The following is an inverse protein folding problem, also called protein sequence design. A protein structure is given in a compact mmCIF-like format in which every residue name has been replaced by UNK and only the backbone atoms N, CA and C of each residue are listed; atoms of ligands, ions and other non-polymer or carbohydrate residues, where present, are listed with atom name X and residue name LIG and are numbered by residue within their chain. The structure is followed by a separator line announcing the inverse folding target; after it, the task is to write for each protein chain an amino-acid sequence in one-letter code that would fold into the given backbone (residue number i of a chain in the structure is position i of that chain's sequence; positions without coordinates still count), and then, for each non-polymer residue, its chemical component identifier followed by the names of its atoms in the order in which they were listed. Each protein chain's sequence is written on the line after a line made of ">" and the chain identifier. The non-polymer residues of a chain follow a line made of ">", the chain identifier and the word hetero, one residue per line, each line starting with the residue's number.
data_IF_704211212040
#
_entry.id   IF_704211212040
#
_cell.length_a   1.000
_cell.length_b   1.000
_cell.length_c   1.000
_cell.angle_alpha   90.00
_cell.angle_beta   90.00
_cell.angle_gamma   90.00
#
_symmetry.space_group_name_H-M   'P 1'
#
loop_
_entity.id
_entity.type
_entity.pdbx_description
1 polymer ?
#
# COMPACT_ATOMS: atom_id res chain seq x y z
N UNK A 1 18.65 2.29 7.48
CA UNK A 1 18.82 1.07 6.73
C UNK A 1 19.14 1.09 5.49
N UNK A 2 19.42 -0.22 4.63
CA UNK A 2 20.06 -0.35 3.26
C UNK A 2 19.04 0.43 2.61
N UNK A 3 18.14 0.24 2.66
CA UNK A 3 16.75 0.70 1.95
C UNK A 3 16.26 2.40 1.91
N UNK A 4 17.15 3.11 3.06
CA UNK A 4 16.25 4.14 3.08
C UNK A 4 17.12 5.21 1.81
N UNK A 5 17.44 5.14 0.95
CA UNK A 5 18.25 5.78 -0.21
C UNK A 5 16.88 5.24 -1.37
N UNK A 6 16.52 4.06 -1.49
CA UNK A 6 15.65 3.51 -2.01
C UNK A 6 14.01 4.06 -1.77
N UNK A 7 14.34 4.33 -0.74
CA UNK A 7 12.74 4.58 -0.18
C UNK A 7 12.33 6.87 -0.73
N UNK A 8 13.43 7.25 -0.15
CA UNK A 8 13.40 8.66 -0.79
C UNK A 8 13.38 8.95 -2.03
N UNK A 9 14.22 7.64 -2.98
CA UNK A 9 13.61 7.65 -4.47
C UNK A 9 12.81 7.66 -4.86
N UNK A 10 12.08 6.62 -4.74
CA UNK A 10 10.61 6.00 -4.62
C UNK A 10 9.78 7.48 -3.97
N UNK A 11 10.07 7.88 -3.08
CA UNK A 11 9.43 9.51 -3.02
C UNK A 11 8.92 10.09 -4.21
N UNK A 12 10.36 10.68 -4.25
CA UNK A 12 10.73 11.50 -6.07
C UNK A 12 9.72 11.08 -7.11
N UNK A 13 9.99 9.56 -7.69
CA UNK A 13 9.67 9.31 -8.69
C UNK A 13 7.96 8.65 -8.56
N UNK A 14 7.80 8.42 -7.47
CA UNK A 14 6.05 7.65 -7.59
C UNK A 14 5.26 8.63 -6.74
N UNK A 15 6.10 9.60 -5.83
CA UNK A 15 5.27 10.49 -4.44
C UNK A 15 4.57 9.40 -3.39
N UNK A 16 5.13 8.67 -3.06
CA UNK A 16 4.54 7.76 -2.25
C UNK A 16 5.58 8.39 -0.23
N UNK A 17 4.77 8.96 -0.10
CA UNK A 17 5.45 9.27 1.66
C UNK A 17 6.13 8.83 1.91
N UNK A 18 7.65 9.05 1.81
CA UNK A 18 8.73 8.18 2.41
C UNK A 18 9.27 7.44 3.85
N UNK A 19 8.27 8.01 4.74
CA UNK A 19 8.16 7.73 6.04
C UNK A 19 7.07 6.74 6.02
N UNK A 20 6.17 7.06 5.60
CA UNK A 20 4.83 5.81 5.88
C UNK A 20 5.33 4.84 4.94
N UNK A 21 6.05 4.51 3.68
CA UNK A 21 6.85 3.60 2.73
C UNK A 21 7.63 2.90 3.97
N UNK A 22 8.46 3.24 4.89
CA UNK A 22 9.21 2.73 5.42
C UNK A 22 8.59 2.18 6.54
N UNK A 23 7.84 2.72 7.70
CA UNK A 23 7.09 2.14 8.08
C UNK A 23 6.29 0.65 7.90
N UNK A 24 5.70 0.79 6.90
CA UNK A 24 4.68 -0.13 6.26
C UNK A 24 6.16 -1.10 5.98
N UNK A 25 7.11 -0.95 5.07
CA UNK A 25 7.96 -1.95 5.10
C UNK A 25 8.78 -2.96 6.56
N UNK A 26 8.92 -1.92 7.52
CA UNK A 26 9.23 -2.03 9.14
C UNK A 26 8.54 -3.43 9.53
N UNK A 27 6.40 -2.63 9.39
CA UNK A 27 5.26 -3.61 9.82
C UNK A 27 5.05 -4.54 9.27
N UNK A 28 5.55 -4.74 7.90
CA UNK A 28 5.03 -5.99 7.02
C UNK A 28 6.46 -7.27 7.11
N UNK A 29 7.43 -6.57 6.45
CA UNK A 29 8.81 -7.72 6.54
C UNK A 29 9.98 -7.59 7.25
N UNK A 30 9.83 -6.40 8.13
CA UNK A 30 11.29 -5.93 8.83
C UNK A 30 11.88 -5.95 8.34
N UNK A 31 12.20 -5.24 6.63
CA UNK A 31 13.52 -5.09 5.91
C UNK A 31 13.39 -6.27 5.72
N UNK A 32 12.62 -7.48 5.63
CA UNK A 32 13.15 -9.33 5.08
C UNK A 32 12.79 -9.29 3.90
N UNK A 33 13.08 -9.00 2.72
CA UNK A 33 12.21 -9.42 1.23
C UNK A 33 12.11 -10.18 0.93
N UNK A 34 11.30 -11.51 1.78
CA UNK A 34 11.01 -12.93 1.66
C UNK A 34 9.34 -13.07 1.11
N UNK A 35 9.39 -14.71 0.84
CA UNK A 35 7.70 -15.26 0.91
C UNK A 35 7.36 -15.28 2.64
N UNK A 36 5.99 -14.55 2.67
CA UNK A 36 5.53 -15.13 4.21
C UNK A 36 4.31 -16.01 3.84
N UNK A 37 3.87 -17.41 4.42
CA UNK A 37 2.89 -18.03 4.38
C UNK A 37 2.00 -18.43 2.73
N UNK A 38 3.52 -18.25 1.90
CA UNK A 38 2.90 -18.57 0.82
C UNK A 38 2.20 -18.00 -0.29
N UNK A 39 2.24 -16.62 0.64
CA UNK A 39 0.98 -15.70 -0.19
C UNK A 39 1.11 -14.29 0.19
N UNK A 40 2.28 -13.85 0.82
CA UNK A 40 2.63 -12.75 0.59
C UNK A 40 3.69 -12.47 0.44
N UNK A 41 4.62 -11.57 -0.32
CA UNK A 41 5.92 -11.44 -1.31
C UNK A 41 6.72 -9.95 -1.00
N UNK A 42 7.38 -9.76 -0.69
CA UNK A 42 8.70 -9.16 -0.27
C UNK A 42 8.61 -8.17 0.29
N UNK A 43 9.27 -6.29 0.47
CA UNK A 43 9.10 -5.87 1.57
C UNK A 43 7.73 -5.43 1.94
N UNK A 44 6.72 -5.69 1.18
CA UNK A 44 5.62 -4.81 1.46
C UNK A 44 4.52 -5.91 1.86
N UNK A 45 4.24 -7.68 1.46
CA UNK A 45 4.10 -8.62 1.49
C UNK A 45 2.51 -8.68 0.88
N UNK A 46 2.91 -8.13 -0.28
CA UNK A 46 2.00 -8.07 -1.30
C UNK A 46 1.50 -9.55 -1.47
N UNK A 47 0.32 -9.26 -1.74
CA UNK A 47 -0.35 -11.06 -1.76
C UNK A 47 -1.09 -10.72 -3.59
N UNK A 48 -1.46 -11.81 -4.23
CA UNK A 48 -2.03 -11.50 -5.91
C UNK A 48 -2.86 -11.60 -6.13
N UNK A 49 -4.01 -11.28 -5.38
CA UNK A 49 -5.13 -10.11 -5.32
C UNK A 49 -4.80 -8.83 -5.14
N UNK A 50 -4.00 -8.28 -4.20
CA UNK A 50 -3.01 -7.07 -4.29
C UNK A 50 -2.83 -6.74 -5.26
N UNK A 51 -1.83 -7.31 -5.85
CA UNK A 51 -0.96 -6.58 -6.69
C UNK A 51 -1.97 -7.07 -8.15
N UNK A 52 -2.86 -7.46 -8.22
CA UNK A 52 -3.83 -7.75 -9.58
C UNK A 52 -4.63 -6.41 -9.14
N UNK A 53 -5.39 -5.61 -8.31
CA UNK A 53 -5.81 -4.90 -7.70
C UNK A 53 -5.05 -3.10 -7.86
N UNK A 54 -4.08 -3.53 -7.45
CA UNK A 54 -2.75 -2.41 -7.88
C UNK A 54 -2.72 -2.06 -9.62
N UNK A 55 -2.25 -3.50 -10.04
CA UNK A 55 -2.85 -3.12 -11.81
C UNK A 55 -3.42 -2.68 -12.38
N UNK A 56 -4.92 -2.66 -11.57
CA UNK A 56 -6.12 -2.26 -12.37
C UNK A 56 -6.09 -0.58 -12.32
N UNK A 57 -5.63 -0.01 -10.90
CA UNK A 57 -5.53 1.38 -10.72
C UNK A 57 -4.41 2.03 -11.24
N UNK A 58 -3.21 1.13 -11.01
CA UNK A 58 -2.34 1.86 -11.46
C UNK A 58 -1.65 1.86 -12.77
N UNK A 59 -1.53 2.96 -13.50
CA UNK A 59 -0.93 2.55 -15.42
C UNK A 59 0.53 2.51 -15.22
N UNK A 60 0.41 2.87 -14.11
CA UNK A 60 2.55 3.23 -14.34
C UNK A 60 3.18 1.98 -13.99
N UNK A 61 2.57 1.55 -12.87
CA UNK A 61 2.79 0.20 -12.51
C UNK A 61 2.61 -1.03 -13.56
N UNK A 62 1.82 -0.88 -14.47
CA UNK A 62 0.84 -2.01 -15.33
C UNK A 62 2.04 -1.94 -16.43
N UNK A 63 3.15 -0.37 -16.64
CA UNK A 63 3.90 -0.64 -17.72
C UNK A 63 5.29 -1.05 -17.18
N UNK A 64 5.40 -0.84 -15.62
CA UNK A 64 6.53 -1.25 -14.99
C UNK A 64 6.87 -2.63 -15.00
N UNK A 65 5.59 -3.32 -14.92
CA UNK A 65 5.69 -4.78 -15.05
C UNK A 65 5.24 -6.13 -15.18
N UNK A 66 4.29 -4.90 -16.45
CA UNK A 66 3.15 -6.38 -17.07
C UNK A 66 4.19 -6.50 -18.22
N UNK A 67 4.04 -8.28 -18.86
CA UNK A 67 4.80 -8.24 -20.26
C UNK A 67 3.80 -8.03 -21.24
N UNK A 68 4.38 -7.21 -22.43
CA UNK A 68 4.49 -6.58 -23.49
C UNK A 68 3.06 -7.58 -23.76
N UNK A 69 3.41 -8.94 -24.21
CA UNK A 69 2.31 -9.78 -24.83
C UNK A 69 0.96 -10.12 -23.78
N UNK A 70 0.95 -9.32 -23.14
CA UNK A 70 -0.26 -10.40 -22.11
C UNK A 70 -1.50 -9.07 -22.40
N UNK A 71 -1.07 -7.94 -23.00
CA UNK A 71 -2.23 -6.61 -23.46
C UNK A 71 -2.97 -6.56 -22.15
N UNK A 72 -4.44 -5.87 -22.12
CA UNK A 72 -5.30 -5.71 -21.11
C UNK A 72 -5.49 -6.95 -20.25
N UNK A 73 -4.77 -7.80 -20.46
CA UNK A 73 -5.55 -9.24 -19.41
C UNK A 73 -3.76 -9.12 -18.01
N UNK A 74 -3.13 -8.10 -18.18
CA UNK A 74 -1.66 -8.43 -17.29
C UNK A 74 -2.94 -8.63 -15.51
N UNK A 75 -3.31 -7.08 -15.39
CA UNK A 75 -3.93 -6.70 -14.48
C UNK A 75 -5.13 -8.12 -13.84
N UNK A 76 -5.93 -8.73 -14.58
CA UNK A 76 -6.65 -9.84 -14.36
C UNK A 76 -5.88 -11.28 -14.35
N UNK A 77 -5.09 -11.33 -14.42
CA UNK A 77 -4.09 -12.43 -15.01
C UNK A 77 -3.66 -13.21 -13.28
N UNK A 78 -3.78 -14.50 -13.18
CA UNK A 78 -3.60 -14.55 -11.92
C UNK A 78 -1.84 -14.80 -12.06
N UNK A 79 -1.81 -15.61 -13.20
CA UNK A 79 -0.29 -16.31 -13.07
C UNK A 79 0.34 -14.89 -13.46
N UNK A 80 0.12 -13.78 -14.29
CA UNK A 80 1.13 -12.50 -14.44
C UNK A 80 1.48 -12.29 -13.00
N UNK A 81 0.73 -12.17 -12.64
CA UNK A 81 0.75 -11.38 -10.80
C UNK A 81 1.62 -12.34 -10.06
N UNK A 82 1.24 -13.64 -9.73
CA UNK A 82 2.60 -13.95 -9.02
C UNK A 82 3.96 -14.12 -9.89
N UNK A 83 3.97 -14.58 -11.45
CA UNK A 83 5.16 -14.02 -11.69
C UNK A 83 6.01 -12.71 -11.26
N UNK A 84 5.04 -11.77 -11.24
CA UNK A 84 5.74 -10.09 -10.82
C UNK A 84 5.85 -10.48 -9.51
N UNK A 85 4.98 -11.18 -8.91
CA UNK A 85 5.09 -11.20 -7.11
C UNK A 85 6.53 -12.24 -6.62
N UNK A 86 6.91 -13.04 -7.37
CA UNK A 86 8.16 -14.08 -7.31
C UNK A 86 9.50 -12.82 -7.81
N UNK A 87 9.30 -11.78 -8.59
CA UNK A 87 10.35 -11.23 -8.77
C UNK A 87 10.56 -10.06 -6.83
N UNK A 88 9.53 -9.99 -6.66
CA UNK A 88 10.06 -9.11 -5.27
C UNK A 88 10.74 -9.34 -4.28
N UNK A 89 10.45 -11.06 -4.16
CA UNK A 89 11.55 -11.87 -3.44
C UNK A 89 13.26 -11.89 -3.69
N UNK A 90 13.39 -11.26 -3.15
CA UNK A 90 15.28 -10.92 -3.75
C UNK A 90 16.26 -11.28 -2.14
N UNK A 91 15.57 -12.31 -1.22
CA UNK A 91 16.94 -12.91 -1.04
C UNK A 91 17.46 -14.03 -1.70
N UNK A 92 18.88 -14.11 -1.06
CA UNK A 92 19.69 -14.83 -2.35
C UNK A 92 20.92 -15.35 -1.12
N UNK A 93 20.83 -15.98 -1.52
CA UNK A 93 21.94 -17.60 -0.28
C UNK A 93 23.57 -17.01 -0.20
N UNK A 94 24.05 -16.38 -1.89
CA UNK A 94 25.42 -16.14 -2.00
C UNK A 94 26.18 -14.76 -1.88
N UNK A 95 24.57 -14.21 -1.99
CA UNK A 95 24.74 -12.24 -1.63
C UNK A 95 25.16 -12.32 -0.93
N UNK A 96 25.69 -11.02 -0.55
CA UNK A 96 26.38 -10.29 0.87
C UNK A 96 24.97 -9.41 2.17
N UNK A 97 24.77 -10.13 2.93
CA UNK A 97 23.77 -10.25 3.91
C UNK A 97 22.53 -10.74 3.34
N UNK A 98 22.59 -11.76 2.77
CA UNK A 98 21.35 -12.72 1.92
C UNK A 98 20.80 -11.63 0.84
N UNK A 99 20.74 -10.62 0.48
CA UNK A 99 20.05 -9.60 -0.78
C UNK A 99 20.60 -9.55 -1.69
N UNK A 100 19.71 -9.81 -2.74
CA UNK A 100 20.33 -9.37 -3.50
C UNK A 100 19.65 -7.57 -3.68
N UNK A 101 20.90 -6.85 -3.55
CA UNK A 101 20.60 -5.28 -3.34
C UNK A 101 19.84 -4.51 -4.95
N UNK A 102 20.88 -4.57 -6.12
CA UNK A 102 19.90 -4.29 -7.41
C UNK A 102 18.52 -4.51 -6.97
N UNK A 103 18.12 -5.75 -6.82
CA UNK A 103 16.48 -6.25 -6.90
C UNK A 103 16.08 -5.72 -5.87
N UNK A 104 16.50 -5.19 -4.21
CA UNK A 104 15.90 -4.87 -3.12
C UNK A 104 15.59 -3.54 -3.90
N UNK A 105 16.11 -2.74 -4.33
CA UNK A 105 15.94 -1.59 -4.83
C UNK A 105 14.80 -1.11 -6.17
N UNK A 106 14.89 -2.11 -6.79
CA UNK A 106 13.88 -2.14 -7.56
C UNK A 106 12.81 -2.51 -7.07
N UNK A 107 12.45 -3.49 -5.91
CA UNK A 107 11.04 -4.34 -5.17
C UNK A 107 10.82 -3.02 -4.31
N UNK A 108 11.43 -2.29 -3.88
CA UNK A 108 11.07 -0.86 -3.41
C UNK A 108 10.24 -0.08 -4.23
N UNK A 109 10.55 0.43 -5.54
CA UNK A 109 10.13 0.71 -6.67
C UNK A 109 9.26 0.51 -6.89
N UNK A 110 8.61 -0.86 -7.17
CA UNK A 110 7.05 -1.37 -7.01
C UNK A 110 6.66 -1.77 -5.70
N UNK A 111 7.20 -1.72 -4.92
CA UNK A 111 6.15 -1.16 -3.91
C UNK A 111 5.71 -0.58 -3.82
N UNK A 112 6.48 0.72 -3.64
CA UNK A 112 5.48 2.29 -4.16
C UNK A 112 4.19 2.59 -5.06
N UNK A 113 4.75 1.97 -6.14
CA UNK A 113 3.89 1.77 -7.22
C UNK A 113 2.41 1.23 -6.99
N UNK A 114 2.96 0.05 -6.43
CA UNK A 114 1.53 -1.04 -5.90
C UNK A 114 0.87 0.45 -4.98
N UNK A 115 1.22 0.93 -3.47
CA UNK A 115 1.23 1.82 -2.63
C UNK A 115 -0.01 2.90 -3.30
N UNK A 116 0.84 3.54 -4.07
CA UNK A 116 -0.14 4.37 -5.15
C UNK A 116 -1.31 3.83 -6.06
N UNK A 117 -1.34 2.57 -6.72
CA UNK A 117 -2.21 2.15 -6.69
C UNK A 117 -3.39 1.85 -5.76
N UNK A 118 -3.83 1.64 -4.55
CA UNK A 118 -4.00 1.69 -3.99
C UNK A 118 -4.67 3.06 -3.42
N UNK A 119 -3.96 3.57 -3.55
CA UNK A 119 -4.54 5.36 -3.50
C UNK A 119 -5.44 6.14 -4.75
N UNK A 120 -5.10 5.48 -5.43
CA UNK A 120 -6.11 5.82 -6.85
C UNK A 120 -7.40 4.76 -6.61
N UNK A 121 -7.58 3.80 -6.20
CA UNK A 121 -8.25 3.22 -6.18
C UNK A 121 -9.07 3.69 -4.47
N UNK A 122 -8.38 4.09 -3.65
CA UNK A 122 -9.36 4.91 -2.38
C UNK A 122 -10.00 6.22 -2.55
N UNK A 123 -9.12 6.61 -3.31
CA UNK A 123 -9.76 8.31 -4.45
C UNK A 123 -11.30 7.91 -4.88
N UNK A 124 -11.51 6.63 -5.31
CA UNK A 124 -12.62 6.68 -6.06
C UNK A 124 -13.78 5.69 -4.91
N UNK A 125 -13.21 5.03 -4.33
CA UNK A 125 -13.99 4.40 -2.75
C UNK A 125 -14.28 5.77 -2.58
N UNK A 126 -13.78 6.84 -1.58
CA UNK A 126 -14.24 7.94 -1.58
C UNK A 126 -15.21 8.64 -2.13
N UNK A 127 -14.83 8.83 -3.90
CA UNK A 127 -15.97 9.47 -5.12
C UNK A 127 -17.47 8.06 -4.98
N UNK A 128 -17.03 6.93 -5.15
CA UNK A 128 -18.70 6.43 -4.97
C UNK A 128 -19.11 6.47 -3.93
N UNK A 129 -18.78 6.46 -2.60
CA UNK A 129 -19.02 6.55 -1.36
C UNK A 129 -19.85 7.88 -0.64
N UNK A 130 -19.20 8.98 -1.71
CA UNK A 130 -20.26 10.41 -1.23
C UNK A 130 -20.38 11.26 -1.99
N UNK A 131 -19.96 10.31 -3.61
CA UNK A 131 -20.89 11.43 -4.85
C UNK A 131 -19.86 13.07 -4.54
N UNK A 132 -18.76 12.49 -4.36
CA UNK A 132 -17.82 14.33 -4.36
C UNK A 132 -16.19 13.49 -4.64
N UNK A 133 -15.76 14.74 -5.45
CA UNK A 133 -14.32 14.53 -5.40
C UNK A 133 -13.01 14.32 -4.26
N UNK A 134 -12.30 13.36 -4.17
CA UNK A 134 -11.77 13.01 -2.93
C UNK A 134 -11.02 14.11 -2.24
N UNK A 135 -10.32 15.26 -3.11
CA UNK A 135 -9.93 16.38 -2.67
C UNK A 135 -10.88 17.38 -1.77
N UNK A 136 -12.22 17.12 -1.78
CA UNK A 136 -12.98 18.26 -1.43
C UNK A 136 -13.55 17.28 0.29
N UNK A 137 -13.42 16.12 0.24
CA UNK A 137 -14.33 15.12 1.27
C UNK A 137 -12.79 15.09 2.26
N UNK A 138 -11.85 14.79 2.15
CA UNK A 138 -10.66 14.27 2.93
C UNK A 138 -9.48 14.88 2.97
N UNK A 139 -8.63 15.30 4.12
CA UNK A 139 -7.17 16.11 4.10
C UNK A 139 -6.04 14.75 4.01
N UNK A 140 -5.37 15.23 3.31
CA UNK A 140 -4.27 14.42 2.84
C UNK A 140 -3.51 13.77 3.55
N UNK A 141 -3.70 13.93 5.04
CA UNK A 141 -3.37 12.91 6.13
C UNK A 141 -4.27 11.43 6.09
N UNK A 142 -5.73 11.83 6.43
CA UNK A 142 -6.63 10.82 5.93
C UNK A 142 -6.96 10.13 5.07
N UNK A 143 -6.37 10.47 3.34
CA UNK A 143 -6.48 9.85 2.41
C UNK A 143 -5.51 8.83 2.94
N UNK A 144 -4.26 9.08 3.12
CA UNK A 144 -2.80 7.89 3.22
C UNK A 144 -3.64 7.07 3.61
N UNK A 145 -4.20 7.35 5.66
CA UNK A 145 -4.85 6.02 6.32
C UNK A 145 -5.35 5.71 5.61
N UNK A 146 -6.23 6.03 5.06
CA UNK A 146 -7.62 4.97 4.01
C UNK A 146 -6.44 4.17 3.08
N UNK A 147 -5.51 4.79 2.35
CA UNK A 147 -4.84 3.90 1.41
C UNK A 147 -4.67 2.86 2.20
N UNK A 148 -3.97 2.57 3.10
CA UNK A 148 -3.33 2.26 4.16
C UNK A 148 -4.23 1.24 4.66
N UNK A 149 -5.71 1.25 5.25
CA UNK A 149 -6.45 0.58 5.37
C UNK A 149 -7.08 -0.10 4.58
N UNK A 150 -7.70 0.20 3.43
CA UNK A 150 -7.65 -0.44 1.84
C UNK A 150 -6.76 -1.81 1.29
N UNK A 151 -5.22 -1.34 1.70
CA UNK A 151 -4.22 -1.93 1.48
C UNK A 151 -4.29 -3.43 2.07
N UNK A 152 -4.64 -3.09 3.21
CA UNK A 152 -4.70 -4.28 4.75
C UNK A 152 -5.88 -4.97 4.87
N UNK A 153 -6.84 -4.11 4.71
CA UNK A 153 -8.43 -4.65 5.05
C UNK A 153 -9.28 -4.70 3.77
N UNK A 154 -8.85 -4.08 2.53
CA UNK A 154 -9.71 -4.21 1.33
C UNK A 154 -11.07 -3.21 1.43
N UNK A 155 -11.02 -2.94 0.06
CA UNK A 155 -12.23 -1.51 0.04
C UNK A 155 -13.46 -1.61 0.54
N UNK A 156 -14.62 -2.76 1.15
CA UNK A 156 -15.54 -2.42 1.39
C UNK A 156 -15.50 -1.71 2.79
N UNK A 157 -14.50 -2.48 3.97
CA UNK A 157 -14.13 -1.57 5.34
C UNK A 157 -14.09 -0.01 4.67
N UNK A 158 -13.47 0.39 3.85
CA UNK A 158 -13.05 1.82 3.27
C UNK A 158 -14.30 2.57 3.21
N UNK A 159 -15.17 1.69 2.35
CA UNK A 159 -15.92 2.18 1.60
C UNK A 159 -16.88 2.20 2.73
N UNK A 160 -17.47 1.65 3.79
CA UNK A 160 -18.97 1.70 4.74
C UNK A 160 -18.04 2.50 5.81
N UNK A 161 -17.20 2.68 6.03
CA UNK A 161 -16.49 3.45 7.13
C UNK A 161 -17.22 5.11 6.43
N UNK A 162 -16.77 5.25 5.46
CA UNK A 162 -16.32 6.47 4.65
C UNK A 162 -17.74 7.13 4.31
N UNK A 163 -18.75 5.90 4.20
CA UNK A 163 -19.97 6.81 3.64
C UNK A 163 -20.82 6.92 5.31
N UNK A 164 -20.82 6.45 6.10
CA UNK A 164 -21.02 6.27 7.37
C UNK A 164 -20.28 7.85 7.89
N UNK A 165 -19.19 8.43 7.86
CA UNK A 165 -18.77 9.17 8.56
C UNK A 165 -19.12 10.21 7.57
N UNK A 166 -19.20 10.14 6.45
CA UNK A 166 -19.50 11.25 5.36
C UNK A 166 -21.35 11.72 5.90
N UNK A 167 -22.14 10.76 6.08
CA UNK A 167 -23.56 10.96 6.72
C UNK A 167 -23.50 11.54 7.68
N UNK A 168 -22.57 11.42 8.54
CA UNK A 168 -22.47 11.73 9.75
C UNK A 168 -21.91 13.40 10.29
N UNK A 169 -20.91 13.36 9.30
CA UNK A 169 -20.57 14.71 9.33
C UNK A 169 -21.66 15.83 8.52
N UNK A 170 -21.97 15.77 7.57
CA UNK A 170 -23.04 16.00 6.42
C UNK A 170 -21.47 16.72 5.55
N UNK A 171 -20.27 16.29 5.51
CA UNK A 171 -19.55 17.45 4.25
C UNK A 171 -17.88 16.88 4.83
N UNK A 172 -16.79 17.50 4.92
CA UNK A 172 -15.54 16.83 4.87
C UNK A 172 -15.39 16.09 6.27
N UNK A 173 -14.79 14.81 5.69
CA UNK A 173 -14.57 14.26 6.67
C UNK A 173 -13.11 14.12 7.42
N UNK A 174 -12.71 13.93 8.47
CA UNK A 174 -11.35 13.34 9.03
C UNK A 174 -11.46 12.38 9.60
N UNK A 175 -9.67 11.70 9.55
CA UNK A 175 -10.04 10.23 9.83
C UNK A 175 -10.28 9.98 11.33
N UNK A 176 -10.56 10.53 12.00
CA UNK A 176 -11.05 10.55 13.77
C UNK A 176 -12.92 10.12 13.73
N UNK A 177 -13.32 10.73 12.48
CA UNK A 177 -14.52 10.82 11.90
C UNK A 177 -14.40 9.23 11.61
N UNK A 178 -14.05 9.03 10.08
CA UNK A 178 -14.05 7.82 10.15
C UNK A 178 -13.77 6.16 11.33
N UNK A 179 -12.57 6.52 11.82
CA UNK A 179 -12.16 5.94 12.90
C UNK A 179 -13.99 5.14 14.09
N UNK A 180 -14.46 5.99 14.13
CA UNK A 180 -15.96 5.90 14.82
C UNK A 180 -16.70 5.43 14.03
N UNK A 181 -16.65 5.38 12.97
CA UNK A 181 -17.64 4.09 11.96
C UNK A 181 -17.09 2.65 11.15
N UNK A 182 -15.71 2.73 11.94
CA UNK A 182 -15.04 1.31 11.61
C UNK A 182 -15.74 -0.05 12.64
N UNK A 183 -16.57 -1.16 11.79
CA UNK A 183 -16.85 -1.84 12.87
C UNK A 183 -16.73 -3.36 12.23
N UNK A 184 -16.86 -4.19 12.96
CA UNK A 184 -16.08 -5.66 12.65
C UNK A 184 -14.81 -5.88 12.74
N UNK A 185 -13.82 -7.00 12.96
CA UNK A 185 -12.82 -7.51 13.40
C UNK A 185 -11.66 -7.09 12.16
N UNK A 186 -12.05 -7.42 11.15
CA UNK A 186 -11.05 -6.90 9.86
C UNK A 186 -11.22 -5.81 9.37
N UNK A 187 -12.34 -5.00 9.43
CA UNK A 187 -11.83 -3.44 9.17
C UNK A 187 -11.24 -2.64 10.32
N UNK A 188 -11.61 -3.57 11.67
CA UNK A 188 -10.48 -2.59 12.83
C UNK A 188 -9.24 -3.02 12.75
N UNK A 189 -8.83 -4.08 12.25
CA UNK A 189 -7.65 -4.34 11.95
C UNK A 189 -7.20 -3.48 11.24
N UNK A 190 -7.36 -3.09 9.85
CA UNK A 190 -7.39 -2.23 9.26
C UNK A 190 -6.83 -0.99 9.32
N UNK A 191 -7.81 -0.10 10.05
CA UNK A 191 -7.98 0.25 10.75
C UNK A 191 -6.95 0.58 11.60
N UNK A 192 -6.42 -0.35 12.88
CA UNK A 192 -4.94 -0.26 13.78
C UNK A 192 -3.87 -0.45 12.94
N UNK A 193 -3.69 -1.54 11.81
CA UNK A 193 -2.78 -0.92 11.08
C UNK A 193 -2.14 0.18 10.45
N UNK A 194 -3.67 1.55 9.97
CA UNK A 194 -2.82 2.43 9.21
C UNK A 194 -2.45 3.32 10.32
N UNK A 195 -3.40 3.15 11.45
CA UNK A 195 -2.63 4.06 12.76
C UNK A 195 -1.53 3.72 13.21
N UNK A 196 -1.09 2.67 13.39
CA UNK A 196 0.55 2.64 13.73
C UNK A 196 1.41 2.47 12.77
N UNK A 197 1.38 2.42 11.31
CA UNK A 197 2.31 3.31 10.85
C UNK A 197 2.57 4.33 10.45
N UNK A 198 1.33 5.13 10.60
CA UNK A 198 1.13 6.56 10.61
C UNK A 198 1.33 7.06 11.81
N UNK A 199 1.68 6.52 13.00
CA UNK A 199 2.18 7.21 14.33
C UNK A 199 3.52 7.67 14.26
N UNK A 200 2.92 8.82 14.96
CA UNK A 200 4.63 9.55 15.48
C UNK A 200 5.54 8.34 16.06
N UNK A 201 6.85 8.26 15.43
CA UNK A 201 7.78 7.36 15.96
C UNK A 201 8.61 8.08 16.80
N UNK A 202 8.14 8.03 17.96
CA UNK A 202 9.02 8.83 19.10
C UNK A 202 10.73 8.61 18.94
N UNK A 203 11.64 9.73 18.64
CA UNK A 203 12.87 9.60 19.15
C UNK A 203 13.54 8.31 19.98
N UNK A 204 14.25 7.62 19.99
CA UNK A 204 14.93 6.50 20.91
C UNK A 204 15.51 7.62 21.42
N UNK A 205 15.33 8.28 22.52
CA UNK A 205 16.12 9.33 23.18
C UNK A 205 17.45 8.47 23.58
N UNK A 206 18.60 9.26 22.92
CA UNK A 206 20.20 8.68 23.34
C UNK A 206 19.55 8.53 24.59
N UNK A 207 20.65 7.60 25.06
CA UNK A 207 21.01 6.87 26.76
C UNK A 207 22.17 7.37 26.49
#
# INVERSE_FOLDING_TARGET
>A
NSMDEAILQAWKDVGVPPVLLKQMIRTESQFWPSHYLQTHFGFGHITNIGMRNALEWNRDLYAKVCPASAGGACASSYTIADQILATLVVTCPTCQYGIDMTRAVRSVDILAEVVLGYCYQTAQIINNATQWHSSMVVDYPTIWKLTLMNYNAGSDCVYTAMRAAFLTTNGPVRWADVVRQVSGDQCVRGMTYANQITAKVYNFPPK
#
